data_IF_143142215748
#
_entry.id   IF_143142215748
#
_cell.length_a   1.000
_cell.length_b   1.000
_cell.length_c   1.000
_cell.angle_alpha   90.00
_cell.angle_beta   90.00
_cell.angle_gamma   90.00
#
_symmetry.space_group_name_H-M   'P 1'
#
loop_
_entity.id
_entity.type
_entity.pdbx_description
1 polymer ?
#
# COMPACT_ATOMS: atom_id res chain seq x y z
N UNK A 1 14.89 18.61 2.25
CA UNK A 1 13.27 19.28 2.50
C UNK A 1 13.09 18.57 3.06
N UNK A 2 12.40 18.76 4.36
CA UNK A 2 12.59 18.26 5.55
C UNK A 2 10.69 18.27 5.91
N UNK A 3 10.38 18.24 5.21
CA UNK A 3 8.28 18.54 5.45
C UNK A 3 8.00 16.88 5.90
N UNK A 4 7.46 16.80 7.05
CA UNK A 4 6.34 15.74 7.68
C UNK A 4 5.48 15.24 6.68
N UNK A 5 5.38 14.09 6.33
CA UNK A 5 4.88 13.47 4.96
C UNK A 5 4.35 12.24 6.07
N UNK A 6 2.89 12.59 5.73
CA UNK A 6 1.57 11.35 6.09
C UNK A 6 0.95 10.74 4.76
N UNK A 7 1.05 9.36 4.35
CA UNK A 7 0.67 8.38 3.82
C UNK A 7 -0.63 7.54 3.94
N UNK A 8 -1.84 8.24 3.97
CA UNK A 8 -2.89 7.27 4.31
C UNK A 8 -3.50 6.45 3.13
N UNK A 9 -3.41 5.28 3.45
CA UNK A 9 -3.60 4.06 2.37
C UNK A 9 -4.86 3.39 2.74
N UNK A 10 -6.02 3.39 1.75
CA UNK A 10 -7.50 3.26 2.13
C UNK A 10 -7.35 2.63 0.62
N UNK A 11 -8.72 1.56 0.58
CA UNK A 11 -9.24 0.44 -0.25
C UNK A 11 -7.81 -0.21 -1.00
N UNK A 12 -8.07 -0.02 -2.24
CA UNK A 12 -6.99 -0.88 -3.37
C UNK A 12 -5.60 -0.29 -2.77
N UNK A 13 -5.68 0.67 -2.56
CA UNK A 13 -4.24 1.11 -1.83
C UNK A 13 -3.67 0.12 -0.83
N UNK A 14 -4.35 -0.16 -0.03
CA UNK A 14 -3.99 -1.09 1.08
C UNK A 14 -3.28 -2.67 0.75
N UNK A 15 -3.48 -2.69 -0.45
CA UNK A 15 -2.60 -3.68 -1.10
C UNK A 15 -1.44 -3.45 -1.35
N UNK A 16 -1.14 -2.29 -1.21
CA UNK A 16 0.75 -1.91 -1.30
C UNK A 16 1.48 -2.35 -0.68
N UNK A 17 0.65 -2.02 0.98
CA UNK A 17 1.37 -2.54 2.36
C UNK A 17 1.28 -4.14 2.49
N UNK A 18 0.64 -4.51 1.51
CA UNK A 18 0.71 -5.97 1.73
C UNK A 18 1.88 -6.59 2.03
N UNK A 19 2.61 -7.77 3.00
CA UNK A 19 3.14 -8.33 2.92
C UNK A 19 3.56 -9.56 1.71
N UNK A 20 4.45 -9.85 1.14
CA UNK A 20 4.47 -10.47 -0.27
C UNK A 20 4.39 -11.88 0.41
N UNK A 21 5.34 -12.13 1.16
CA UNK A 21 5.01 -13.80 1.73
C UNK A 21 3.74 -13.88 2.77
N UNK A 22 3.15 -14.84 2.62
CA UNK A 22 1.61 -15.79 3.42
C UNK A 22 1.62 -15.43 4.10
N UNK A 23 0.77 -14.74 5.45
CA UNK A 23 1.34 -14.84 6.68
C UNK A 23 -0.06 -15.14 7.21
N UNK A 24 0.03 -16.56 8.04
CA UNK A 24 -0.90 -17.28 8.85
C UNK A 24 -1.97 -16.17 9.75
N UNK A 25 -3.08 -16.30 9.51
CA UNK A 25 -4.03 -15.09 10.42
C UNK A 25 -5.44 -15.93 10.54
N UNK A 26 -5.77 -16.03 11.64
CA UNK A 26 -6.83 -16.38 11.47
C UNK A 26 -8.35 -15.56 11.31
N UNK A 27 -9.50 -15.90 10.49
CA UNK A 27 -9.76 -14.57 9.82
C UNK A 27 -11.59 -16.15 9.14
N UNK A 28 -12.74 -14.85 8.82
CA UNK A 28 -13.63 -15.63 8.25
C UNK A 28 -13.58 -15.92 7.34
N UNK A 29 -14.79 -17.05 6.32
CA UNK A 29 -14.35 -17.57 5.32
C UNK A 29 -14.30 -16.62 4.01
N UNK A 30 -15.31 -15.76 4.24
CA UNK A 30 -15.32 -14.36 3.23
C UNK A 30 -13.90 -13.70 2.92
N UNK A 31 -13.80 -13.63 4.53
CA UNK A 31 -12.09 -12.33 4.65
C UNK A 31 -11.15 -13.11 4.38
N UNK A 32 -10.95 -14.75 3.77
CA UNK A 32 -10.07 -15.40 3.37
C UNK A 32 -10.18 -15.28 2.14
N UNK A 33 -11.51 -15.52 1.47
CA UNK A 33 -11.17 -14.95 0.20
C UNK A 33 -11.22 -13.89 -0.71
N UNK A 34 -11.84 -13.07 0.21
CA UNK A 34 -11.00 -11.36 0.06
C UNK A 34 -9.30 -11.17 -0.36
N UNK A 35 -9.22 -12.18 0.70
CA UNK A 35 -7.35 -11.72 0.76
C UNK A 35 -6.73 -12.79 0.36
N UNK A 36 -7.31 -13.57 -0.75
CA UNK A 36 -7.01 -14.43 -1.82
C UNK A 36 -6.86 -13.72 -3.13
N UNK A 37 -8.04 -13.33 -3.47
CA UNK A 37 -8.55 -12.31 -4.50
C UNK A 37 -7.28 -11.22 -4.47
N UNK A 38 -7.51 -10.66 -4.01
CA UNK A 38 -6.42 -9.04 -4.19
C UNK A 38 -4.86 -9.45 -4.00
N UNK A 39 -4.26 -8.18 -4.66
CA UNK A 39 -2.89 -8.55 -4.66
C UNK A 39 -2.26 -8.58 -3.52
N UNK A 40 -0.99 -9.44 -3.51
CA UNK A 40 -0.03 -9.11 -2.25
C UNK A 40 1.37 -8.48 -2.64
N UNK A 41 1.15 -6.89 -2.41
CA UNK A 41 2.41 -6.33 -2.26
C UNK A 41 2.15 -5.62 -3.38
N UNK A 42 3.30 -4.60 -3.56
CA UNK A 42 3.47 -4.28 -4.89
C UNK A 42 3.92 -4.68 -6.03
N UNK A 43 4.40 -6.07 -5.94
CA UNK A 43 4.99 -6.60 -7.14
C UNK A 43 3.79 -7.25 -7.78
N UNK A 44 2.75 -7.40 -7.29
CA UNK A 44 1.39 -8.20 -8.05
C UNK A 44 0.32 -6.98 -8.36
N UNK A 45 0.40 -5.47 -8.05
CA UNK A 45 -0.03 -4.80 -8.57
C UNK A 45 0.23 -4.54 -10.03
N UNK A 46 -1.35 -4.71 -10.75
CA UNK A 46 -1.29 -4.49 -11.99
C UNK A 46 -1.30 -2.56 -12.21
N UNK A 47 -1.35 -2.14 -13.66
CA UNK A 47 -1.54 -1.18 -14.04
C UNK A 47 -2.56 -0.28 -14.21
N UNK A 48 -2.70 0.72 -14.36
CA UNK A 48 -3.82 1.81 -13.94
C UNK A 48 -4.70 1.51 -15.25
N UNK A 49 -3.81 1.37 -16.21
CA UNK A 49 -4.54 1.26 -18.03
C UNK A 49 -3.07 0.50 -18.15
N UNK A 50 -3.98 -0.07 -19.45
CA UNK A 50 -2.65 -1.10 -20.16
C UNK A 50 -1.93 -2.28 -19.37
N UNK A 51 -3.06 -2.94 -18.38
CA UNK A 51 -2.57 -3.92 -17.47
C UNK A 51 -1.98 -5.20 -18.48
N UNK A 52 -2.84 -5.55 -19.80
CA UNK A 52 -2.33 -6.71 -20.81
C UNK A 52 -2.35 -7.97 -19.78
N UNK A 53 -3.88 -8.46 -19.31
CA UNK A 53 -3.54 -9.39 -18.21
C UNK A 53 -2.03 -9.74 -17.58
N UNK A 54 -1.39 -8.60 -16.73
CA UNK A 54 -0.20 -8.34 -16.16
C UNK A 54 1.34 -8.65 -16.90
N UNK A 55 0.76 -8.56 -18.42
CA UNK A 55 2.03 -8.61 -19.29
C UNK A 55 2.44 -6.46 -19.24
N UNK A 56 1.72 -5.58 -19.05
CA UNK A 56 2.19 -4.19 -18.60
C UNK A 56 2.53 -4.40 -17.71
N UNK A 57 2.11 -4.58 -16.25
CA UNK A 57 3.43 -4.57 -15.26
C UNK A 57 4.81 -5.13 -15.19
N UNK A 58 5.14 -6.23 -16.22
CA UNK A 58 6.19 -6.48 -16.46
C UNK A 58 6.90 -5.43 -17.22
N UNK A 59 6.47 -5.13 -18.09
CA UNK A 59 7.34 -3.92 -19.17
C UNK A 59 7.59 -2.91 -18.50
N UNK A 60 6.72 -2.22 -17.47
CA UNK A 60 6.75 -1.34 -17.17
C UNK A 60 8.04 -1.24 -16.42
N UNK A 61 7.64 -2.52 -15.45
CA UNK A 61 9.35 -2.43 -14.56
C UNK A 61 10.92 -2.43 -15.29
N UNK A 62 10.27 -3.65 -16.32
CA UNK A 62 11.23 -3.93 -17.15
C UNK A 62 12.30 -2.45 -17.78
N UNK A 63 11.79 -1.31 -18.37
CA UNK A 63 12.22 -0.11 -18.73
C UNK A 63 12.48 0.61 -17.53
N UNK A 64 12.49 0.84 -15.74
CA UNK A 64 12.40 1.36 -14.91
C UNK A 64 13.66 1.11 -14.78
N UNK A 65 13.79 -0.63 -14.75
CA UNK A 65 14.89 -1.32 -14.46
C UNK A 65 16.09 -0.93 -15.16
N UNK A 66 15.91 -1.00 -16.69
CA UNK A 66 17.15 -0.51 -17.59
C UNK A 66 17.48 1.68 -18.00
N UNK A 67 16.38 2.18 -17.20
CA UNK A 67 16.57 3.10 -16.87
C UNK A 67 17.48 3.51 -15.59
N UNK A 68 17.81 2.56 -14.30
CA UNK A 68 18.64 2.35 -13.32
C UNK A 68 17.30 3.20 -12.52
N UNK A 69 15.90 3.46 -12.62
CA UNK A 69 14.63 3.87 -11.59
C UNK A 69 14.64 2.67 -10.55
N UNK A 70 14.79 3.41 -9.65
CA UNK A 70 14.75 2.36 -8.39
C UNK A 70 13.45 2.25 -8.20
N UNK A 71 13.44 0.58 -8.07
CA UNK A 71 12.09 -0.61 -7.81
C UNK A 71 10.90 0.40 -6.68
N UNK A 72 9.87 -0.20 -6.75
CA UNK A 72 8.49 0.50 -5.83
C UNK A 72 8.80 0.19 -4.39
N UNK A 73 9.25 -0.85 -4.64
CA UNK A 73 9.87 -1.80 -3.49
C UNK A 73 10.54 -0.95 -2.17
N UNK A 74 12.05 -0.50 -3.20
CA UNK A 74 12.92 0.07 -2.70
C UNK A 74 12.45 1.52 -2.15
N UNK A 75 11.63 2.16 -3.01
CA UNK A 75 11.01 3.56 -2.88
C UNK A 75 10.27 3.68 -1.85
N UNK A 76 9.24 2.38 -1.36
CA UNK A 76 8.93 2.25 0.07
C UNK A 76 9.66 1.94 0.82
N UNK A 77 10.77 1.39 0.97
CA UNK A 77 11.67 1.29 2.14
C UNK A 77 12.09 2.48 2.85
N UNK A 78 12.73 3.28 1.26
CA UNK A 78 13.40 5.01 1.74
C UNK A 78 12.18 5.83 2.58
N UNK A 79 11.23 5.59 1.83
CA UNK A 79 9.97 6.45 2.09
C UNK A 79 10.14 6.18 3.92
N UNK A 80 9.87 4.94 5.07
CA UNK A 80 9.83 4.85 5.59
C UNK A 80 10.94 5.18 6.56
N UNK A 81 12.35 4.65 5.97
CA UNK A 81 13.56 4.94 6.48
C UNK A 81 13.82 6.88 7.27
N UNK A 82 13.28 7.26 5.56
CA UNK A 82 13.19 8.85 6.09
C UNK A 82 12.10 9.37 7.07
N UNK A 83 11.72 8.24 7.63
CA UNK A 83 10.37 8.73 8.93
C UNK A 83 9.37 9.54 8.42
N UNK A 84 8.66 9.12 6.61
CA UNK A 84 7.16 8.84 6.37
C UNK A 84 6.17 7.95 6.92
N UNK A 85 5.30 9.04 7.78
CA UNK A 85 4.21 8.07 8.72
C UNK A 85 3.25 7.61 7.61
N UNK A 86 3.42 5.78 7.49
CA UNK A 86 2.67 5.39 6.72
C UNK A 86 1.28 4.96 7.60
N UNK A 87 0.24 5.15 7.15
CA UNK A 87 -1.18 5.05 7.72
C UNK A 87 -2.18 4.04 6.99
N UNK A 88 -2.66 2.97 7.95
CA UNK A 88 -3.53 1.88 7.00
C UNK A 88 -4.86 2.75 7.61
N UNK A 89 -5.99 2.33 6.22
CA UNK A 89 -7.31 2.68 7.02
C UNK A 89 -8.19 1.44 7.68
N UNK A 90 -8.49 1.71 8.81
CA UNK A 90 -9.19 0.81 9.64
C UNK A 90 -10.43 0.19 9.07
N UNK A 91 -11.19 1.26 8.42
CA UNK A 91 -12.31 0.88 7.81
C UNK A 91 -12.24 -0.18 6.63
N UNK A 92 -11.49 0.53 5.89
CA UNK A 92 -11.06 -0.31 4.40
C UNK A 92 -10.30 -1.85 5.10
N UNK A 93 -9.27 -2.17 6.11
CA UNK A 93 -8.67 -3.24 6.58
C UNK A 93 -9.76 -3.97 6.50
N UNK A 94 -11.22 -3.79 7.43
CA UNK A 94 -12.45 -4.32 8.12
C UNK A 94 -12.77 -5.02 7.00
N UNK A 95 -13.12 -4.16 6.25
CA UNK A 95 -14.05 -4.55 4.71
C UNK A 95 -13.44 -5.69 3.56
N UNK A 96 -11.98 -5.43 3.48
CA UNK A 96 -11.42 -6.17 3.23
C UNK A 96 -10.80 -7.64 3.82
N UNK A 97 -10.90 -7.81 5.20
CA UNK A 97 -11.01 -8.59 5.75
C UNK A 97 -8.87 -8.78 6.03
N UNK A 98 -8.51 -7.17 6.08
CA UNK A 98 -6.91 -7.80 6.47
C UNK A 98 -6.67 -7.67 8.11
N UNK A 99 -5.96 -7.89 8.33
CA UNK A 99 -5.13 -7.79 9.26
C UNK A 99 -3.69 -7.46 9.53
N UNK A 100 -3.62 -6.98 10.84
CA UNK A 100 -2.49 -5.86 11.02
C UNK A 100 -0.76 -6.58 10.12
N UNK A 101 -1.13 -7.94 10.88
CA UNK A 101 -0.09 -8.80 11.18
C UNK A 101 0.65 -9.13 9.52
N UNK A 102 -0.67 -8.91 8.68
CA UNK A 102 -0.20 -9.05 7.03
C UNK A 102 0.52 -7.72 6.13
N UNK A 103 0.13 -6.76 7.39
CA UNK A 103 1.28 -5.49 6.70
C UNK A 103 2.53 -5.42 7.14
N UNK A 104 3.27 -4.86 5.97
CA UNK A 104 4.17 -4.52 6.06
C UNK A 104 4.80 -3.86 7.60
N UNK A 105 5.69 -4.07 8.66
CA UNK A 105 5.99 -3.76 9.62
C UNK A 105 6.13 -1.71 9.64
N UNK A 106 6.09 -1.08 10.91
CA UNK A 106 5.58 0.25 11.10
C UNK A 106 4.80 0.80 10.23
N UNK A 107 3.57 0.27 9.87
CA UNK A 107 2.40 0.68 9.62
C UNK A 107 1.38 1.23 10.97
N UNK A 108 1.25 2.66 10.92
CA UNK A 108 0.10 2.79 11.52
C UNK A 108 -1.78 2.69 11.27
N UNK A 109 -1.95 2.33 11.81
CA UNK A 109 -3.78 2.13 11.70
C UNK A 109 -4.94 3.58 12.10
N UNK A 110 -5.08 3.65 11.02
CA UNK A 110 -5.74 5.52 11.04
C UNK A 110 -7.28 5.25 10.78
N UNK A 111 -8.36 6.33 11.46
CA UNK A 111 -9.40 6.29 11.13
C UNK A 111 -9.47 7.08 10.44
N UNK A 112 -10.86 7.63 9.61
CA UNK A 112 -11.09 8.79 8.76
C UNK A 112 -10.88 10.22 9.68
N UNK A 113 -11.23 10.39 10.88
CA UNK A 113 -10.65 11.44 11.62
C UNK A 113 -9.14 11.62 12.05
N UNK A 114 -8.26 10.79 11.95
CA UNK A 114 -6.67 10.51 11.63
C UNK A 114 -6.65 11.35 10.37
N UNK A 115 -7.20 11.16 9.04
CA UNK A 115 -7.00 11.66 7.48
C UNK A 115 -7.50 13.20 8.20
N UNK A 116 -8.22 13.66 8.40
CA UNK A 116 -8.75 14.73 8.97
C UNK A 116 -7.75 15.57 9.10
N UNK A 117 -7.38 15.01 10.10
CA UNK A 117 -6.34 16.04 11.36
C UNK A 117 -5.24 16.01 10.57
N UNK A 118 -4.72 15.43 10.03
CA UNK A 118 -3.24 15.08 9.32
C UNK A 118 -3.55 16.21 8.35
N UNK A 119 -4.65 15.64 7.55
CA UNK A 119 -5.17 17.03 6.27
C UNK A 119 -5.10 17.98 6.53
N UNK A 120 -5.87 18.46 7.33
CA UNK A 120 -5.83 19.85 8.17
C UNK A 120 -4.71 20.43 8.52
N UNK A 121 -3.71 20.22 9.19
CA UNK A 121 -2.47 20.46 9.51
C UNK A 121 -1.46 20.46 8.10
N UNK A 122 -1.49 19.74 7.50
CA UNK A 122 -0.90 20.09 6.31
C UNK A 122 -1.13 21.13 5.03
N UNK A 123 -0.23 21.74 4.71
CA UNK A 123 0.05 22.46 3.42
C UNK A 123 -0.35 22.19 2.31
N UNK A 124 -0.51 20.92 1.86
CA UNK A 124 -0.62 19.93 0.97
C UNK A 124 -1.56 18.51 1.16
N UNK A 125 -2.50 18.58 0.64
CA UNK A 125 -2.76 17.70 0.85
C UNK A 125 -3.57 16.77 -1.05
N UNK A 126 -3.29 15.61 -1.17
CA UNK A 126 -2.91 14.89 -2.38
C UNK A 126 -3.79 13.79 -2.39
N UNK A 127 -5.01 13.47 -2.71
CA UNK A 127 -5.71 12.21 -3.47
C UNK A 127 -5.13 11.09 -4.72
N UNK A 128 -4.48 10.02 -4.52
CA UNK A 128 -3.84 9.27 -5.41
C UNK A 128 -4.56 7.94 -5.68
#
# INVERSE_FOLDING_TARGET
MGKKVTMFFTFRGLNILRKHDKVSVQKGFMDNMFGMMMPRGSKRLGLSKMNMLGMGPKMIRSVMKSKNVTSLEDLIKAAMESGIEIVACQMSMDVMGLKQEELIDGVKIGGVGYYLGEAEDSNVNLFI
#
